data_IF_915421662358
#
_entry.id   IF_915421662358
#
_cell.length_a   1.000
_cell.length_b   1.000
_cell.length_c   1.000
_cell.angle_alpha   90.00
_cell.angle_beta   90.00
_cell.angle_gamma   90.00
#
_symmetry.space_group_name_H-M   'P 1'
#
loop_
_entity.id
_entity.type
_entity.pdbx_description
1 polymer ?
#
# COMPACT_ATOMS: atom_id res chain seq x y z
N UNK A 1 -15.29 -0.94 41.05
CA UNK A 1 -14.54 -1.27 40.11
C UNK A 1 -15.95 -2.19 38.97
N UNK A 2 -16.39 -1.10 37.98
CA UNK A 2 -17.58 -2.09 36.62
C UNK A 2 -16.39 -2.88 35.81
N UNK A 3 -16.93 -4.31 36.44
CA UNK A 3 -16.51 -4.95 34.88
C UNK A 3 -17.04 -4.98 33.43
N UNK A 4 -15.47 -4.57 32.76
CA UNK A 4 -15.36 -4.29 31.64
C UNK A 4 -15.92 -5.81 31.00
N UNK A 5 -17.08 -6.22 30.96
CA UNK A 5 -17.51 -7.46 29.83
C UNK A 5 -17.20 -7.40 28.28
N UNK A 6 -15.93 -8.28 28.39
CA UNK A 6 -15.33 -8.50 26.87
C UNK A 6 -16.53 -8.33 26.39
N UNK A 7 -17.29 -8.02 25.10
CA UNK A 7 -18.13 -8.45 23.98
C UNK A 7 -17.26 -9.04 22.97
N UNK A 8 -17.43 -10.28 23.15
CA UNK A 8 -16.85 -11.68 22.39
C UNK A 8 -16.86 -10.94 20.57
N UNK A 9 -15.98 -11.08 19.85
CA UNK A 9 -16.36 -10.69 18.48
C UNK A 9 -17.61 -11.61 17.36
N UNK A 10 -18.35 -11.90 18.29
CA UNK A 10 -19.40 -12.97 18.11
C UNK A 10 -19.11 -14.07 16.94
N UNK A 11 -19.98 -15.11 16.82
CA UNK A 11 -19.42 -16.23 15.88
C UNK A 11 -20.86 -16.07 14.69
N UNK A 12 -20.62 -16.71 13.86
CA UNK A 12 -21.18 -16.90 12.47
C UNK A 12 -22.47 -17.75 12.60
N UNK A 13 -22.75 -18.15 11.64
CA UNK A 13 -24.22 -19.25 11.50
C UNK A 13 -23.83 -20.67 11.84
N UNK A 14 -21.99 -20.71 11.44
CA UNK A 14 -21.42 -22.39 11.32
C UNK A 14 -20.46 -22.24 13.06
N UNK A 15 -20.47 -21.25 13.95
CA UNK A 15 -19.86 -21.19 15.56
C UNK A 15 -18.65 -20.03 14.63
N UNK A 16 -18.14 -20.07 13.30
CA UNK A 16 -16.80 -19.32 13.17
C UNK A 16 -17.04 -18.26 13.90
N UNK A 17 -15.70 -17.89 14.76
CA UNK A 17 -15.74 -16.53 15.17
C UNK A 17 -15.88 -15.30 13.76
N UNK A 18 -15.68 -14.33 14.61
CA UNK A 18 -15.91 -13.39 13.60
C UNK A 18 -14.93 -12.57 13.11
N UNK A 19 -13.78 -13.08 12.66
CA UNK A 19 -12.38 -12.75 12.42
C UNK A 19 -11.66 -13.44 11.81
N UNK A 20 -10.85 -12.84 10.65
CA UNK A 20 -10.28 -13.14 9.29
C UNK A 20 -8.66 -12.93 10.03
N UNK A 21 -7.68 -13.97 9.40
CA UNK A 21 -6.67 -13.65 8.79
C UNK A 21 -6.13 -14.38 7.72
N UNK A 22 -5.79 -13.42 7.07
CA UNK A 22 -5.03 -13.60 5.98
C UNK A 22 -3.14 -14.25 5.48
N UNK A 23 -3.16 -15.19 5.58
CA UNK A 23 -1.31 -15.16 5.36
C UNK A 23 -0.67 -15.05 3.50
N UNK A 24 -0.45 -13.74 3.50
CA UNK A 24 0.48 -13.19 2.59
C UNK A 24 2.08 -13.60 2.53
N UNK A 25 2.89 -14.28 2.05
CA UNK A 25 3.85 -14.21 1.92
C UNK A 25 4.71 -13.21 0.90
N UNK A 26 5.80 -12.44 2.02
CA UNK A 26 6.90 -11.62 1.04
C UNK A 26 7.68 -12.25 0.53
N UNK A 27 8.36 -11.72 -0.39
CA UNK A 27 9.61 -11.90 -1.17
C UNK A 27 10.93 -11.73 -0.16
N UNK A 28 11.98 -12.83 0.28
CA UNK A 28 13.13 -12.50 0.81
C UNK A 28 14.18 -11.67 -0.06
N UNK A 29 14.79 -10.52 0.77
CA UNK A 29 16.08 -9.99 -0.35
C UNK A 29 16.95 -10.27 0.72
N UNK A 30 18.71 -10.31 0.00
CA UNK A 30 19.73 -10.62 1.34
C UNK A 30 20.90 -8.92 1.12
N UNK A 31 21.37 -8.66 1.72
CA UNK A 31 22.19 -7.28 1.82
C UNK A 31 22.65 -7.54 0.38
N UNK A 32 22.97 -8.42 -0.31
CA UNK A 32 24.00 -8.60 -1.72
C UNK A 32 22.99 -8.56 -2.56
N UNK A 33 21.66 -8.18 -2.79
CA UNK A 33 20.69 -8.63 -3.30
C UNK A 33 19.67 -7.39 -3.01
N UNK A 34 19.74 -6.85 -2.33
CA UNK A 34 18.47 -5.67 -1.57
C UNK A 34 17.56 -4.76 -2.27
N UNK A 35 18.49 -4.44 -3.46
CA UNK A 35 18.17 -3.68 -4.60
C UNK A 35 16.98 -3.96 -5.62
N UNK A 36 17.35 -5.51 -5.70
CA UNK A 36 16.31 -6.16 -6.52
C UNK A 36 14.59 -5.83 -6.43
N UNK A 37 14.38 -6.10 -5.12
CA UNK A 37 12.93 -5.25 -4.71
C UNK A 37 12.25 -4.88 -5.31
N UNK A 38 13.13 -3.53 -6.02
CA UNK A 38 12.45 -2.25 -7.20
C UNK A 38 12.24 -2.83 -8.24
N UNK A 39 12.93 -3.81 -9.26
CA UNK A 39 12.87 -4.49 -10.32
C UNK A 39 11.34 -4.88 -10.58
N UNK A 40 11.28 -4.86 -11.84
CA UNK A 40 9.76 -4.74 -12.86
C UNK A 40 8.99 -6.09 -12.31
N UNK A 41 9.87 -7.32 -12.48
CA UNK A 41 9.59 -8.81 -11.97
C UNK A 41 8.91 -8.78 -10.11
N UNK A 42 9.89 -8.28 -9.55
CA UNK A 42 10.16 -8.51 -8.20
C UNK A 42 8.20 -7.48 -7.35
N UNK A 43 8.14 -6.20 -8.09
CA UNK A 43 7.46 -5.11 -7.89
C UNK A 43 6.07 -5.56 -8.64
N UNK A 44 5.96 -6.41 -9.86
CA UNK A 44 5.12 -7.47 -10.11
C UNK A 44 4.61 -8.35 -9.51
N UNK A 45 5.13 -9.74 -8.96
CA UNK A 45 4.96 -10.78 -7.85
C UNK A 45 4.28 -10.05 -6.59
N UNK A 46 4.64 -8.73 -5.78
CA UNK A 46 4.16 -8.06 -4.68
C UNK A 46 2.95 -8.03 -4.81
N UNK A 47 2.83 -7.31 -5.69
CA UNK A 47 1.25 -6.98 -6.47
C UNK A 47 0.29 -8.17 -6.40
N UNK A 48 0.81 -9.00 -7.12
CA UNK A 48 0.17 -10.22 -7.48
C UNK A 48 -0.53 -10.93 -6.18
N UNK A 49 0.77 -10.94 -4.89
CA UNK A 49 0.43 -11.20 -3.88
C UNK A 49 -0.73 -10.50 -2.79
N UNK A 50 -0.74 -9.07 -2.87
CA UNK A 50 -1.94 -8.50 -2.09
C UNK A 50 -2.85 -8.51 -2.70
N UNK A 51 -3.32 -8.45 -4.21
CA UNK A 51 -4.21 -9.10 -4.76
C UNK A 51 -5.07 -10.05 -4.21
N UNK A 52 -4.33 -11.35 -4.66
CA UNK A 52 -4.50 -12.10 -4.56
C UNK A 52 -5.22 -12.30 -2.40
N UNK A 53 -4.41 -12.05 -1.43
CA UNK A 53 -4.85 -11.33 -0.19
C UNK A 53 -5.93 -10.56 -0.23
N UNK A 54 -5.97 -9.67 -0.41
CA UNK A 54 -6.60 -8.33 -0.13
C UNK A 54 -8.12 -8.93 -1.33
N UNK A 55 -8.17 -9.29 -1.66
CA UNK A 55 -9.36 -9.68 -2.75
C UNK A 55 -10.36 -10.85 -1.94
N UNK A 56 -9.28 -11.64 -1.49
CA UNK A 56 -10.16 -12.61 -0.43
C UNK A 56 -10.51 -13.69 -1.28
N UNK A 57 -10.12 -14.06 -2.32
CA UNK A 57 -10.80 -14.93 -3.49
C UNK A 57 -12.25 -14.61 -4.07
N UNK A 58 -12.61 -13.29 -3.82
CA UNK A 58 -13.50 -12.39 -4.75
C UNK A 58 -13.07 -11.66 -5.17
N UNK A 59 -13.11 -11.44 -6.48
CA UNK A 59 -12.66 -10.08 -7.26
C UNK A 59 -13.96 -9.31 -7.76
N UNK A 60 -14.93 -10.16 -7.73
CA UNK A 60 -16.38 -9.44 -8.22
C UNK A 60 -17.29 -10.02 -7.55
N UNK A 61 -18.04 -8.97 -6.65
CA UNK A 61 -19.11 -8.55 -5.73
C UNK A 61 -19.08 -9.02 -4.02
N UNK A 62 -18.57 -8.10 -3.22
CA UNK A 62 -18.95 -8.04 -1.80
C UNK A 62 -20.06 -6.67 -1.26
N UNK A 63 -21.03 -6.82 -0.61
CA UNK A 63 -21.87 -5.31 -0.18
C UNK A 63 -20.66 -4.86 0.63
N UNK A 64 -19.85 -5.19 1.17
CA UNK A 64 -19.14 -5.21 2.51
C UNK A 64 -17.82 -5.94 2.44
N UNK A 65 -16.78 -5.25 1.97
CA UNK A 65 -15.24 -5.35 1.84
C UNK A 65 -14.42 -4.71 3.74
N UNK A 66 -14.40 -5.99 3.99
CA UNK A 66 -13.78 -5.52 5.70
C UNK A 66 -12.48 -4.83 5.20
N UNK A 67 -12.24 -3.74 6.41
CA UNK A 67 -10.83 -2.77 5.84
C UNK A 67 -9.54 -4.35 6.72
N UNK A 68 -8.68 -4.09 5.71
CA UNK A 68 -7.60 -5.00 6.44
C UNK A 68 -6.76 -4.15 7.37
N UNK A 69 -6.45 -4.58 8.49
CA UNK A 69 -5.55 -4.19 9.46
C UNK A 69 -3.39 -5.08 8.97
N UNK A 70 -2.91 -4.21 8.63
CA UNK A 70 -1.80 -4.68 8.29
C UNK A 70 -0.52 -4.10 8.98
N UNK A 71 0.93 -3.56 8.45
CA UNK A 71 1.66 -2.99 8.55
C UNK A 71 3.18 -3.03 7.78
N UNK A 72 4.27 -3.67 8.56
CA UNK A 72 5.54 -3.60 7.65
C UNK A 72 6.12 -5.03 7.33
N UNK A 73 4.68 -5.68 6.21
CA UNK A 73 4.60 -6.75 5.44
C UNK A 73 6.29 -7.16 4.72
N UNK A 74 6.87 -8.29 5.10
CA UNK A 74 8.05 -8.39 5.49
C UNK A 74 9.82 -7.41 4.99
N UNK A 75 9.22 -6.87 5.99
CA UNK A 75 10.31 -5.76 6.02
C UNK A 75 11.20 -6.37 7.13
N UNK A 76 11.00 -7.29 7.63
CA UNK A 76 12.08 -7.83 9.30
C UNK A 76 13.05 -8.89 8.48
N UNK A 77 13.22 -9.81 8.56
CA UNK A 77 13.88 -10.93 8.54
C UNK A 77 13.90 -10.81 7.10
N UNK A 78 12.69 -9.97 6.23
CA UNK A 78 12.67 -10.59 4.64
C UNK A 78 13.10 -9.33 3.79
N UNK A 79 13.90 -8.28 4.79
CA UNK A 79 14.74 -7.28 4.09
C UNK A 79 14.09 -6.73 2.95
N UNK A 80 12.48 -6.10 2.88
CA UNK A 80 11.62 -5.90 2.46
C UNK A 80 11.56 -4.01 2.36
N UNK A 81 12.06 -3.28 1.57
CA UNK A 81 11.93 -1.41 1.80
C UNK A 81 10.41 -1.67 2.68
N UNK A 82 10.07 -0.76 3.77
CA UNK A 82 8.86 -0.61 5.02
C UNK A 82 8.29 0.67 3.60
N UNK A 83 9.23 1.48 3.47
CA UNK A 83 8.35 2.74 2.40
C UNK A 83 7.40 2.12 1.15
N UNK A 84 8.46 1.04 0.09
CA UNK A 84 8.01 0.34 -1.16
C UNK A 84 6.41 0.13 -0.50
N UNK A 85 7.09 -1.06 0.25
CA UNK A 85 5.83 -2.55 0.73
C UNK A 85 4.66 -1.74 1.27
N UNK A 86 4.22 -0.68 1.88
CA UNK A 86 3.50 0.36 2.42
C UNK A 86 2.84 0.99 1.08
N UNK A 87 3.80 1.47 0.47
CA UNK A 87 2.95 1.56 -1.37
C UNK A 87 2.63 0.69 -2.23
N UNK A 88 2.85 -0.33 -2.12
CA UNK A 88 2.43 -1.35 -3.00
C UNK A 88 1.02 -1.66 -1.96
N UNK A 89 1.12 -2.09 -0.99
CA UNK A 89 -0.28 -2.09 0.00
C UNK A 89 -1.44 -0.93 -0.21
N UNK A 90 -1.14 -0.04 -0.53
CA UNK A 90 -1.90 1.44 -0.52
C UNK A 90 -1.98 1.35 -1.81
N UNK A 91 -1.50 1.34 -2.76
CA UNK A 91 -1.75 0.72 -4.44
C UNK A 91 -3.29 -0.27 -4.56
N UNK A 92 -2.45 -1.64 -3.69
CA UNK A 92 -3.24 -2.60 -4.07
C UNK A 92 -5.06 -2.65 -3.84
N UNK A 93 -4.59 -1.88 -2.77
CA UNK A 93 -5.95 -1.38 -1.52
C UNK A 93 -6.77 -0.45 -2.50
N UNK A 94 -6.14 0.19 -3.44
CA UNK A 94 -6.86 1.55 -4.07
C UNK A 94 -7.18 1.12 -4.90
N UNK A 95 -6.84 -0.04 -6.11
CA UNK A 95 -7.21 -0.96 -6.76
C UNK A 95 -8.61 -1.29 -6.25
N UNK A 96 -8.55 -2.06 -5.22
CA UNK A 96 -9.83 -2.62 -4.73
C UNK A 96 -10.50 -2.10 -4.07
N UNK A 97 -10.96 -1.14 -3.87
CA UNK A 97 -11.61 -0.15 -3.02
C UNK A 97 -11.15 -0.52 -1.70
N UNK A 98 -10.48 -0.99 -0.69
CA UNK A 98 -10.56 -1.77 0.51
C UNK A 98 -9.82 -0.73 1.16
N UNK A 99 -10.44 -0.10 2.28
CA UNK A 99 -9.44 0.38 3.72
C UNK A 99 -8.53 0.27 4.11
N UNK A 100 -7.15 0.57 4.25
CA UNK A 100 -6.14 -0.12 5.09
C UNK A 100 -6.29 0.48 6.37
N UNK A 101 -5.63 -0.18 7.53
CA UNK A 101 -5.17 0.46 8.54
C UNK A 101 -4.13 0.23 9.03
N UNK A 102 -2.61 0.87 9.15
CA UNK A 102 -1.27 0.43 9.32
C UNK A 102 -0.99 0.32 10.48
N UNK A 103 -0.13 -0.44 11.38
CA UNK A 103 0.20 -0.75 12.39
C UNK A 103 1.73 -1.04 12.10
N UNK A 104 1.94 0.61 12.81
CA UNK A 104 3.35 0.63 12.45
C UNK A 104 3.64 1.77 13.73
N UNK A 105 5.42 1.89 13.62
CA UNK A 105 5.76 2.57 15.07
C UNK A 105 5.33 4.48 14.76
N UNK A 106 5.28 5.08 15.56
CA UNK A 106 4.50 6.44 15.70
C UNK A 106 5.91 7.68 14.52
N UNK A 107 7.04 6.65 14.24
CA UNK A 107 7.82 7.53 13.10
C UNK A 107 7.68 7.44 11.95
N UNK A 108 7.68 6.43 12.00
CA UNK A 108 6.90 5.42 10.31
C UNK A 108 5.79 5.91 10.17
N UNK A 109 4.58 5.99 10.57
CA UNK A 109 3.36 6.00 10.72
C UNK A 109 3.04 7.40 10.10
N UNK A 110 3.84 8.62 10.70
CA UNK A 110 3.78 10.01 10.19
C UNK A 110 4.28 10.00 9.20
N UNK A 111 5.32 9.71 8.95
CA UNK A 111 5.75 9.60 7.66
C UNK A 111 4.81 9.19 6.17
N UNK A 112 4.36 8.07 6.78
CA UNK A 112 3.46 7.56 5.95
C UNK A 112 1.98 8.33 5.27
N UNK A 113 1.64 8.63 6.74
CA UNK A 113 0.20 9.74 6.41
C UNK A 113 0.97 10.65 5.92
N UNK A 114 2.06 11.78 5.67
CA UNK A 114 2.21 12.45 4.91
C UNK A 114 2.31 12.43 3.14
N UNK A 115 2.86 11.33 2.74
CA UNK A 115 3.13 11.13 1.43
C UNK A 115 1.91 10.39 1.23
N UNK A 116 0.46 9.85 1.69
CA UNK A 116 -0.70 9.79 1.32
C UNK A 116 -1.34 10.78 1.47
N UNK A 117 -1.44 11.97 2.38
CA UNK A 117 -1.94 13.48 2.16
C UNK A 117 -1.50 14.33 1.07
N UNK A 118 -0.26 13.95 0.54
CA UNK A 118 0.11 14.27 -0.44
C UNK A 118 -0.20 14.05 -1.67
N UNK A 119 -0.02 12.33 -2.00
CA UNK A 119 -0.90 12.30 -3.06
C UNK A 119 -2.28 11.64 -3.40
N UNK A 120 -3.14 12.31 -2.21
CA UNK A 120 -4.11 12.54 -2.03
C UNK A 120 -4.76 14.30 -2.95
N UNK A 121 -3.76 15.05 -1.98
CA UNK A 121 -3.85 16.50 -2.29
C UNK A 121 -3.54 16.58 -4.05
N UNK A 122 -2.51 16.16 -4.64
CA UNK A 122 -2.58 16.10 -6.10
C UNK A 122 -3.44 15.32 -7.04
N UNK A 123 -4.35 14.34 -6.20
CA UNK A 123 -5.55 13.85 -7.08
C UNK A 123 -4.58 12.15 -8.28
N UNK A 124 -3.24 12.21 -7.42
CA UNK A 124 -2.88 10.89 -8.04
C UNK A 124 -3.10 9.54 -7.90
N UNK A 125 -3.91 9.12 -8.83
CA UNK A 125 -4.42 7.47 -9.41
C UNK A 125 -3.70 6.49 -8.73
N UNK A 126 -4.35 5.53 -8.70
CA UNK A 126 -3.58 4.09 -8.42
C UNK A 126 -2.62 3.87 -9.60
N UNK A 127 -2.97 4.11 -11.09
CA UNK A 127 -2.31 4.63 -11.79
C UNK A 127 -0.87 4.98 -12.24
N UNK A 128 -0.99 6.27 -11.67
CA UNK A 128 0.07 7.33 -11.74
C UNK A 128 0.93 6.74 -10.13
N UNK A 129 0.19 5.71 -9.19
CA UNK A 129 1.30 5.04 -8.03
C UNK A 129 2.29 3.79 -8.76
N UNK A 130 1.56 2.83 -9.37
CA UNK A 130 2.00 1.85 -10.32
C UNK A 130 3.15 2.66 -11.06
N UNK A 131 2.95 3.58 -11.57
CA UNK A 131 4.03 4.33 -12.57
C UNK A 131 5.23 4.74 -12.13
N UNK A 132 4.85 5.39 -10.84
CA UNK A 132 5.85 5.90 -9.99
C UNK A 132 6.79 5.05 -9.81
N UNK A 133 6.14 3.66 -9.27
CA UNK A 133 6.98 2.21 -8.51
C UNK A 133 7.25 1.66 -9.51
N UNK A 134 6.79 1.47 -10.38
CA UNK A 134 7.85 0.87 -11.23
C UNK A 134 8.99 1.80 -11.86
N UNK A 135 9.06 2.90 -11.81
CA UNK A 135 9.71 3.72 -12.37
C UNK A 135 11.37 3.80 -11.35
N UNK A 136 10.88 3.30 -10.47
CA UNK A 136 11.53 3.89 -9.03
C UNK A 136 13.13 3.13 -8.98
N UNK A 137 12.94 2.24 -9.88
CA UNK A 137 13.91 1.16 -9.85
C UNK A 137 15.28 1.99 -10.61
N UNK A 138 15.23 2.79 -11.20
CA UNK A 138 16.24 3.99 -12.33
C UNK A 138 16.47 4.89 -11.73
N UNK A 139 16.10 5.17 -10.12
CA UNK A 139 16.21 6.33 -10.35
C UNK A 139 16.33 6.14 -8.39
N UNK A 140 16.35 4.63 -7.82
CA UNK A 140 17.06 4.33 -6.04
C UNK A 140 17.94 5.02 -5.88
N UNK A 141 19.24 5.20 -7.08
CA UNK A 141 20.06 5.55 -5.94
C UNK A 141 20.70 7.05 -5.19
N UNK A 142 20.89 7.22 -3.99
CA UNK A 142 20.41 8.63 -2.97
C UNK A 142 18.85 9.27 -2.88
N UNK A 143 18.21 8.14 -3.13
CA UNK A 143 16.64 9.11 -2.95
C UNK A 143 15.92 7.97 -2.19
N UNK A 144 14.67 8.03 -1.21
CA UNK A 144 13.85 6.94 -0.82
C UNK A 144 12.99 6.95 -1.66
N UNK A 145 12.44 5.85 -1.59
CA UNK A 145 10.78 5.91 -2.17
C UNK A 145 9.65 7.33 -2.07
N UNK A 146 9.62 7.71 -0.49
CA UNK A 146 8.61 8.24 -0.17
C UNK A 146 9.05 9.99 -1.15
N UNK A 147 10.09 10.43 -0.87
CA UNK A 147 11.13 11.36 -1.59
C UNK A 147 10.62 11.22 -3.06
N UNK A 148 11.19 10.00 -3.96
CA UNK A 148 11.10 10.23 -5.39
C UNK A 148 9.09 10.21 -5.58
N UNK A 149 8.33 9.67 -4.91
CA UNK A 149 6.08 9.58 -4.99
C UNK A 149 6.03 11.00 -4.77
N UNK A 150 7.27 11.52 -3.73
CA UNK A 150 6.54 12.97 -3.36
C UNK A 150 6.77 14.01 -4.48
N UNK A 151 7.71 13.93 -5.10
CA UNK A 151 8.39 14.54 -6.41
C UNK A 151 7.54 14.51 -7.65
N UNK A 152 7.64 13.25 -8.01
CA UNK A 152 6.51 12.44 -8.74
C UNK A 152 5.30 12.83 -9.01
N UNK A 153 4.42 13.11 -8.06
CA UNK A 153 2.92 13.44 -7.67
C UNK A 153 2.95 15.13 -7.75
N UNK A 154 4.02 16.16 -6.99
CA UNK A 154 4.40 17.16 -7.87
C UNK A 154 4.43 17.61 -9.12
N UNK A 155 4.71 16.82 -10.11
CA UNK A 155 5.22 17.28 -11.16
C UNK A 155 4.21 16.88 -12.23
N UNK A 156 3.28 15.24 -11.72
CA UNK A 156 2.30 15.46 -12.22
C UNK A 156 0.70 16.36 -12.33
N UNK A 157 0.94 17.28 -11.09
CA UNK A 157 -0.02 18.33 -10.59
C UNK A 157 0.48 19.16 -11.79
N UNK A 158 1.56 19.72 -11.99
CA UNK A 158 1.90 20.64 -12.52
C UNK A 158 1.58 20.61 -14.06
N UNK A 159 1.52 19.19 -14.64
CA UNK A 159 1.74 19.29 -16.06
C UNK A 159 -0.32 19.23 -16.33
N UNK A 160 -0.91 18.62 -15.09
CA UNK A 160 -2.08 18.17 -15.09
C UNK A 160 -2.97 20.12 -15.64
N UNK A 161 -2.19 20.90 -14.30
CA UNK A 161 -2.63 22.63 -14.27
C UNK A 161 -2.69 23.45 -15.64
N UNK A 162 -0.83 22.97 -16.00
CA UNK A 162 -0.85 23.58 -18.01
C UNK A 162 -1.67 23.11 -18.78
N UNK A 163 -1.98 21.81 -18.51
CA UNK A 163 -2.97 21.53 -19.35
C UNK A 163 -4.46 22.06 -19.26
N UNK A 164 -4.94 22.15 -18.34
CA UNK A 164 -6.38 23.05 -18.02
C UNK A 164 -6.36 23.98 -18.43
N UNK A 165 -5.28 24.94 -18.34
CA UNK A 165 -4.96 26.36 -18.61
C UNK A 165 -5.23 26.61 -20.25
N UNK A 166 -4.77 25.63 -20.79
CA UNK A 166 -4.35 25.89 -22.44
C UNK A 166 -5.15 25.31 -22.88
N UNK A 167 -6.61 24.90 -22.27
CA UNK A 167 -8.12 24.50 -22.79
C UNK A 167 -8.79 25.61 -22.87
N UNK A 168 -8.54 26.39 -22.11
CA UNK A 168 -9.57 27.92 -21.77
C UNK A 168 -8.83 29.15 -22.58
N UNK A 169 -8.11 28.97 -23.41
CA UNK A 169 -6.99 29.87 -24.09
C UNK A 169 -7.44 29.54 -25.61
#
# INVERSE_FOLDING_TARGET
MTKRTRKGLGSDENGRLNSFVLAINAQRYYDTNKYKQYGQEEFGMEIRKCIAGFSNGKVDYFPVRRPIATGNWGCGIFNGDPQFKALIQLLVASILNINLTFTVDAQFGNKLQEIYKTMCVNNMKAADLYAALLHYDSVKDGVTVFEFVKVWTEELASVSRGRARRQYE
#
